data_IF_643349780705
#
_entry.id   IF_643349780705
#
_cell.length_a   1.000
_cell.length_b   1.000
_cell.length_c   1.000
_cell.angle_alpha   90.00
_cell.angle_beta   90.00
_cell.angle_gamma   90.00
#
_symmetry.space_group_name_H-M   'P 1'
#
loop_
_entity.id
_entity.type
_entity.pdbx_description
1 polymer ?
#
# COMPACT_ATOMS: atom_id res chain seq x y z
N UNK A 1 -25.25 -31.23 6.65
CA UNK A 1 -24.95 -29.95 6.38
C UNK A 1 -23.66 -29.48 6.09
N UNK A 2 -23.07 -28.04 5.64
CA UNK A 2 -21.99 -27.75 5.41
C UNK A 2 -21.45 -27.20 7.00
N UNK A 3 -20.27 -27.34 7.35
CA UNK A 3 -20.01 -27.03 8.61
C UNK A 3 -19.47 -25.62 8.00
N UNK A 4 -19.79 -24.43 8.61
CA UNK A 4 -19.50 -22.96 8.28
C UNK A 4 -17.90 -21.99 8.85
N UNK A 5 -18.21 -22.93 10.00
CA UNK A 5 -17.14 -22.90 10.62
C UNK A 5 -15.86 -23.60 10.32
N UNK A 6 -15.95 -24.75 9.77
CA UNK A 6 -14.48 -25.57 8.92
C UNK A 6 -14.24 -24.55 7.85
N UNK A 7 -15.13 -24.33 6.76
CA UNK A 7 -15.09 -24.03 5.68
C UNK A 7 -14.57 -22.83 5.50
N UNK A 8 -14.49 -21.17 6.87
CA UNK A 8 -14.41 -20.26 6.94
C UNK A 8 -12.54 -20.43 6.96
N UNK A 9 -12.51 -21.47 8.65
CA UNK A 9 -11.27 -21.87 8.45
C UNK A 9 -9.93 -22.93 7.65
N UNK A 10 -10.74 -23.46 6.81
CA UNK A 10 -10.14 -23.43 5.24
C UNK A 10 -9.56 -22.78 4.56
N UNK A 11 -10.31 -21.79 3.81
CA UNK A 11 -9.97 -20.33 3.56
C UNK A 11 -9.20 -19.64 3.98
N UNK A 12 -9.12 -19.60 5.21
CA UNK A 12 -7.91 -18.49 5.42
C UNK A 12 -6.58 -19.46 5.61
N UNK A 13 -6.94 -20.82 5.81
CA UNK A 13 -5.37 -21.44 5.74
C UNK A 13 -5.30 -21.94 4.55
N UNK A 14 -6.45 -21.88 3.58
CA UNK A 14 -5.53 -21.60 2.03
C UNK A 14 -4.81 -20.81 1.45
N UNK A 15 -5.26 -19.35 1.81
CA UNK A 15 -4.89 -18.13 2.04
C UNK A 15 -3.41 -17.79 2.42
N UNK A 16 -3.27 -18.24 3.95
CA UNK A 16 -1.34 -18.14 4.47
C UNK A 16 -0.97 -19.57 3.80
N UNK A 17 -1.06 -20.91 3.18
CA UNK A 17 -0.44 -21.39 2.73
C UNK A 17 -0.12 -20.47 0.98
N UNK A 18 -0.79 -20.10 0.51
CA UNK A 18 -0.24 -18.88 -0.63
C UNK A 18 0.80 -18.04 -0.84
N UNK A 19 0.54 -17.56 0.46
CA UNK A 19 1.46 -16.41 1.23
C UNK A 19 2.84 -17.12 1.46
N UNK A 20 2.87 -18.75 2.22
CA UNK A 20 3.91 -19.27 2.44
C UNK A 20 4.74 -19.80 1.11
N UNK A 21 3.83 -19.88 0.29
CA UNK A 21 4.43 -20.20 -0.88
C UNK A 21 5.17 -19.25 -1.48
N UNK A 22 4.71 -18.01 -1.70
CA UNK A 22 5.04 -16.92 -2.43
C UNK A 22 6.90 -16.72 -1.83
N UNK A 23 6.81 -16.88 -0.49
CA UNK A 23 8.56 -16.16 0.19
C UNK A 23 9.28 -17.25 -0.35
N UNK A 24 8.93 -18.50 -1.12
CA UNK A 24 10.08 -19.30 -2.26
C UNK A 24 10.23 -18.64 -3.15
N UNK A 25 9.31 -17.94 -3.47
CA UNK A 25 9.57 -17.35 -5.15
C UNK A 25 10.77 -15.71 -5.27
N UNK A 26 10.59 -15.13 -4.12
CA UNK A 26 11.30 -14.04 -3.44
C UNK A 26 13.02 -14.61 -4.24
N UNK A 27 13.20 -13.35 -5.32
CA UNK A 27 14.70 -13.58 -5.62
C UNK A 27 15.21 -12.49 -6.15
N UNK A 28 16.20 -12.41 -7.33
CA UNK A 28 17.26 -11.40 -7.30
C UNK A 28 16.15 -10.27 -7.87
N UNK A 29 15.44 -10.40 -8.44
CA UNK A 29 14.41 -9.36 -9.26
C UNK A 29 13.57 -8.82 -7.96
N UNK A 30 13.08 -9.53 -6.98
CA UNK A 30 13.07 -8.61 -5.66
C UNK A 30 13.77 -7.51 -5.07
N UNK A 31 15.00 -7.67 -5.08
CA UNK A 31 16.08 -7.17 -4.20
C UNK A 31 16.09 -5.85 -5.70
N UNK A 32 16.53 -6.42 -6.43
CA UNK A 32 16.49 -5.32 -7.77
C UNK A 32 15.29 -4.40 -7.95
N UNK A 33 14.22 -4.57 -7.82
CA UNK A 33 12.97 -4.15 -7.61
C UNK A 33 12.85 -2.55 -6.38
N UNK A 34 13.72 -3.19 -5.56
CA UNK A 34 13.89 -2.18 -3.95
C UNK A 34 15.09 -1.21 -4.62
N UNK A 35 15.97 -1.40 -4.85
CA UNK A 35 16.90 -0.50 -5.90
C UNK A 35 16.78 0.36 -6.57
N UNK A 36 15.57 0.02 -7.43
CA UNK A 36 14.99 0.92 -8.64
C UNK A 36 14.14 1.75 -8.31
N UNK A 37 13.32 1.27 -7.33
CA UNK A 37 12.34 2.10 -6.56
C UNK A 37 13.25 3.75 -5.61
N UNK A 38 14.55 2.62 -5.00
CA UNK A 38 14.62 3.73 -3.97
C UNK A 38 15.52 5.03 -4.83
N UNK A 39 16.41 4.63 -5.65
CA UNK A 39 16.95 5.21 -6.29
C UNK A 39 16.44 5.98 -7.71
N UNK A 40 15.20 6.04 -8.10
CA UNK A 40 14.15 6.88 -8.91
C UNK A 40 13.95 8.19 -8.05
N UNK A 41 14.26 9.21 -8.89
CA UNK A 41 13.88 10.11 -8.73
C UNK A 41 12.28 10.75 -8.67
N UNK A 42 11.73 9.53 -9.45
CA UNK A 42 10.35 9.70 -10.05
C UNK A 42 9.52 9.28 -8.89
N UNK A 43 8.24 8.96 -8.81
CA UNK A 43 7.37 8.12 -7.88
C UNK A 43 7.17 6.87 -8.63
N UNK A 44 6.68 6.03 -8.10
CA UNK A 44 6.05 4.77 -7.76
C UNK A 44 4.48 4.93 -8.76
N UNK A 45 4.48 4.39 -9.64
CA UNK A 45 2.98 4.38 -10.39
C UNK A 45 2.62 2.90 -10.75
N UNK A 46 1.79 2.70 -9.39
CA UNK A 46 0.89 1.75 -9.09
C UNK A 46 -0.28 1.64 -10.19
N UNK A 47 -0.76 0.21 -11.00
CA UNK A 47 -1.44 0.52 -12.02
C UNK A 47 -2.26 -1.48 -12.12
N UNK A 48 -3.33 -1.30 -12.38
CA UNK A 48 -3.87 -2.58 -12.26
C UNK A 48 -5.07 -2.83 -13.02
N UNK A 49 -6.09 -3.52 -12.88
CA UNK A 49 -7.19 -3.56 -13.23
C UNK A 49 -8.22 -4.77 -12.21
N UNK A 50 -9.63 -4.55 -11.96
CA UNK A 50 -10.29 -5.28 -11.51
C UNK A 50 -10.14 -5.31 -10.08
N UNK A 51 -9.87 -6.38 -9.60
CA UNK A 51 -9.41 -6.59 -8.11
C UNK A 51 -7.86 -6.47 -7.66
N UNK A 52 -7.03 -6.93 -8.72
CA UNK A 52 -5.75 -6.23 -8.86
C UNK A 52 -5.38 -4.47 -8.63
N UNK A 53 -6.60 -3.46 -9.08
CA UNK A 53 -6.79 -2.10 -9.31
C UNK A 53 -6.84 -1.87 -7.62
N UNK A 54 -7.69 -2.62 -6.84
CA UNK A 54 -8.23 -2.38 -5.31
C UNK A 54 -6.86 -2.52 -4.73
N UNK A 55 -6.00 -3.62 -4.65
CA UNK A 55 -4.64 -3.76 -4.56
C UNK A 55 -3.80 -2.86 -4.55
N UNK A 56 -3.85 -2.78 -6.04
CA UNK A 56 -2.88 -1.05 -6.08
C UNK A 56 -2.92 0.04 -5.62
N UNK A 57 -4.43 0.47 -5.62
CA UNK A 57 -4.88 1.77 -4.28
C UNK A 57 -4.39 1.04 -2.96
N UNK A 58 -4.23 -0.17 -2.32
CA UNK A 58 -4.38 -0.44 -0.89
C UNK A 58 -2.46 0.07 -0.98
N UNK A 59 -1.76 -0.60 -2.07
CA UNK A 59 -0.08 -0.71 -1.55
C UNK A 59 0.51 0.94 -2.02
N UNK A 60 -0.22 2.41 -3.15
CA UNK A 60 -0.25 3.15 -3.26
C UNK A 60 -0.37 3.95 -1.86
N UNK A 61 -1.22 3.41 -0.91
CA UNK A 61 -1.67 3.73 0.30
C UNK A 61 -0.71 3.88 1.45
N UNK A 62 -0.20 2.56 1.60
CA UNK A 62 1.28 1.82 2.12
C UNK A 62 2.33 2.84 1.68
N UNK A 63 2.57 2.93 0.81
CA UNK A 63 3.94 3.72 -0.13
C UNK A 63 3.94 4.71 0.50
N UNK A 64 3.02 5.78 0.02
CA UNK A 64 2.70 6.96 0.50
C UNK A 64 2.72 7.55 2.25
N UNK A 65 2.46 6.10 3.04
CA UNK A 65 2.59 6.22 4.55
C UNK A 65 3.42 6.45 4.75
N UNK A 66 4.51 5.09 3.91
CA UNK A 66 5.40 4.84 4.40
C UNK A 66 7.21 5.43 3.91
N UNK A 67 6.93 6.67 3.48
CA UNK A 67 7.94 7.29 2.70
C UNK A 67 8.35 7.24 1.32
N UNK A 68 7.63 6.48 0.78
CA UNK A 68 7.57 6.00 -0.68
C UNK A 68 6.78 6.87 -1.68
N UNK A 69 6.85 7.84 -2.47
CA UNK A 69 6.42 8.45 -3.34
C UNK A 69 5.25 7.84 -3.96
N UNK A 70 4.38 7.96 -4.06
CA UNK A 70 3.29 7.03 -4.86
C UNK A 70 2.24 7.49 -5.18
N UNK A 71 1.55 6.74 -6.63
CA UNK A 71 0.45 7.56 -7.19
C UNK A 71 -0.19 6.16 -8.15
N UNK A 72 -1.18 6.39 -7.64
CA UNK A 72 -2.24 4.81 -8.78
C UNK A 72 -2.55 5.19 -10.05
N UNK A 73 -2.51 4.55 -10.65
CA UNK A 73 -3.24 4.67 -12.42
C UNK A 73 -4.17 3.33 -12.89
N UNK A 74 -5.65 3.42 -12.57
CA UNK A 74 -6.19 2.32 -13.36
C UNK A 74 -5.84 2.04 -14.94
N UNK A 75 -5.43 1.19 -14.81
CA UNK A 75 -5.46 0.58 -16.45
C UNK A 75 -6.37 0.50 -17.93
N UNK A 76 -7.66 0.64 -17.32
CA UNK A 76 -8.53 1.17 -17.94
C UNK A 76 -8.84 2.51 -18.59
N UNK A 77 -8.24 3.51 -17.21
CA UNK A 77 -8.65 4.83 -17.77
C UNK A 77 -7.20 5.39 -18.07
N UNK A 78 -6.29 4.80 -18.21
CA UNK A 78 -5.20 5.01 -18.80
C UNK A 78 -5.04 4.99 -20.21
N UNK A 79 -5.63 4.13 -20.98
CA UNK A 79 -5.85 4.09 -22.52
C UNK A 79 -6.65 5.48 -22.80
N UNK A 80 -7.50 5.74 -21.74
CA UNK A 80 -8.20 6.84 -22.66
C UNK A 80 -7.84 8.22 -21.98
N UNK A 81 -6.47 8.23 -21.46
CA UNK A 81 -5.66 9.49 -21.00
C UNK A 81 -4.56 9.76 -20.21
N UNK A 82 -5.29 9.07 -19.33
CA UNK A 82 -4.57 9.17 -17.34
C UNK A 82 -3.02 8.52 -17.42
N UNK A 83 -2.86 7.92 -19.06
CA UNK A 83 -1.12 7.72 -19.33
C UNK A 83 -0.58 9.09 -19.30
N UNK A 84 -0.81 10.56 -19.15
CA UNK A 84 -0.62 11.36 -19.10
C UNK A 84 0.15 11.54 -17.63
N UNK A 85 -0.07 10.99 -16.72
CA UNK A 85 0.01 11.38 -15.42
C UNK A 85 1.70 11.00 -15.38
N UNK A 86 2.35 10.16 -16.44
CA UNK A 86 3.33 9.47 -15.91
C UNK A 86 4.65 10.48 -16.50
N UNK A 87 5.61 10.69 -15.69
CA UNK A 87 6.73 11.26 -15.93
C UNK A 87 7.69 10.41 -16.55
N UNK A 88 8.69 10.74 -17.16
CA UNK A 88 9.69 10.03 -17.33
C UNK A 88 10.85 9.35 -16.09
N UNK A 89 10.95 9.68 -15.22
CA UNK A 89 11.89 8.91 -13.89
C UNK A 89 10.76 8.31 -13.21
N UNK A 90 9.44 8.39 -13.29
CA UNK A 90 8.23 7.28 -12.69
C UNK A 90 8.60 5.65 -12.82
N UNK A 91 8.78 5.00 -12.09
CA UNK A 91 8.98 3.31 -11.95
C UNK A 91 6.95 3.09 -11.99
N UNK A 92 7.56 2.17 -13.19
CA UNK A 92 5.66 1.37 -13.04
C UNK A 92 5.90 0.26 -12.23
N UNK A 93 4.99 -0.25 -11.32
CA UNK A 93 4.74 -1.51 -10.85
C UNK A 93 2.57 -2.12 -11.42
N UNK A 94 2.81 -2.81 -11.94
CA UNK A 94 1.49 -2.97 -12.93
C UNK A 94 1.28 -4.87 -12.36
N UNK A 95 0.07 -4.07 -11.82
CA UNK A 95 -0.31 -6.15 -11.06
C UNK A 95 -1.38 -6.57 -11.79
N UNK A 96 -0.92 -8.10 -12.25
CA UNK A 96 -2.40 -8.56 -12.84
C UNK A 96 -2.28 -10.12 -12.27
N UNK A 97 -3.07 -10.56 -11.66
CA UNK A 97 -2.95 -12.37 -11.96
C UNK A 97 -2.63 -13.18 -13.36
N UNK A 98 -3.16 -13.22 -14.47
CA UNK A 98 -2.70 -13.64 -15.54
C UNK A 98 -1.70 -13.11 -16.10
N UNK A 99 -1.38 -12.03 -16.11
CA UNK A 99 -0.01 -11.10 -16.56
C UNK A 99 -0.68 -10.61 -18.06
N UNK A 100 -1.83 -11.37 -18.50
CA UNK A 100 -2.41 -11.04 -20.22
C UNK A 100 -3.62 -10.16 -20.20
N UNK A 101 -3.57 -9.37 -19.17
CA UNK A 101 -5.25 -8.54 -19.60
C UNK A 101 -4.92 -7.62 -20.55
N UNK A 102 -6.16 -6.94 -21.38
CA UNK A 102 -5.68 -6.44 -22.60
C UNK A 102 -5.40 -5.70 -22.81
N UNK A 103 -6.40 -4.37 -21.36
CA UNK A 103 -5.52 -3.02 -21.03
C UNK A 103 -4.20 -3.06 -20.55
N UNK A 104 -3.59 -3.88 -19.54
CA UNK A 104 -2.67 -4.05 -19.49
C UNK A 104 -1.35 -4.18 -20.77
N UNK A 105 -1.67 -5.26 -22.03
CA UNK A 105 -1.24 -5.30 -22.85
C UNK A 105 -0.83 -4.35 -23.70
N UNK A 106 -1.93 -3.39 -23.77
CA UNK A 106 -2.01 -2.17 -24.65
C UNK A 106 -1.11 -0.98 -23.94
N UNK A 107 -0.92 -0.88 -22.58
CA UNK A 107 -0.25 0.16 -21.80
C UNK A 107 1.25 -0.23 -21.58
N UNK A 108 1.95 -1.85 -21.92
CA UNK A 108 3.20 -2.07 -21.69
C UNK A 108 3.99 -1.56 -22.91
N UNK A 109 3.29 -1.31 -24.08
CA UNK A 109 4.89 -0.52 -25.70
C UNK A 109 4.47 1.05 -25.09
N UNK A 110 3.58 1.97 -24.32
CA UNK A 110 3.86 3.08 -23.83
C UNK A 110 4.90 3.47 -23.02
N UNK A 111 4.97 2.68 -21.80
CA UNK A 111 5.59 2.80 -20.73
C UNK A 111 6.94 2.15 -21.33
N UNK A 112 7.37 1.39 -22.09
CA UNK A 112 8.48 1.00 -22.61
C UNK A 112 8.94 2.53 -23.66
N UNK A 113 8.40 2.84 -24.26
CA UNK A 113 8.53 3.71 -25.21
C UNK A 113 8.90 5.48 -24.77
N UNK A 114 8.03 5.65 -24.11
CA UNK A 114 8.36 6.42 -22.83
C UNK A 114 9.89 6.23 -21.93
N UNK A 115 10.76 5.55 -21.78
CA UNK A 115 11.49 4.66 -21.14
C UNK A 115 11.30 4.91 -19.28
N UNK A 116 9.92 4.49 -19.49
CA UNK A 116 9.55 3.65 -17.65
C UNK A 116 10.22 2.77 -17.59
N UNK A 117 10.64 2.31 -16.18
CA UNK A 117 11.11 1.16 -15.96
C UNK A 117 9.97 0.12 -15.53
N UNK A 118 9.69 -0.95 -15.61
CA UNK A 118 8.66 -1.66 -15.43
C UNK A 118 8.74 -2.34 -14.37
N UNK A 119 7.93 -2.81 -13.42
CA UNK A 119 7.56 -4.25 -12.59
C UNK A 119 6.64 -4.56 -12.53
N UNK A 120 6.59 -6.13 -13.03
CA UNK A 120 5.73 -6.52 -13.03
C UNK A 120 5.44 -7.83 -11.84
N UNK A 121 4.19 -7.53 -11.12
CA UNK A 121 3.64 -8.08 -9.96
C UNK A 121 2.63 -9.34 -10.37
N UNK A 122 2.66 -10.23 -10.80
CA UNK A 122 2.03 -11.33 -11.38
C UNK A 122 1.83 -12.71 -10.79
N UNK A 123 0.81 -13.12 -10.96
CA UNK A 123 0.32 -14.30 -11.10
C UNK A 123 0.96 -15.30 -11.61
N UNK A 124 1.52 -14.92 -13.10
CA UNK A 124 1.76 -16.25 -14.49
C UNK A 124 2.82 -15.69 -14.65
N UNK A 125 4.31 -15.78 -14.64
CA UNK A 125 5.56 -15.69 -15.14
C UNK A 125 6.08 -16.20 -16.53
N UNK A 126 5.12 -16.66 -17.01
CA UNK A 126 4.92 -16.98 -18.98
C UNK A 126 4.36 -15.71 -19.56
N UNK A 127 3.33 -15.12 -18.62
CA UNK A 127 2.72 -14.06 -19.32
C UNK A 127 3.89 -12.92 -20.52
N UNK A 128 2.51 -12.32 -20.88
CA UNK A 128 3.30 -10.96 -21.87
C UNK A 128 3.55 -9.76 -21.04
N UNK A 129 3.11 -9.52 -19.60
CA UNK A 129 3.36 -8.88 -18.90
C UNK A 129 4.60 -9.01 -18.18
N UNK A 130 4.81 -10.27 -17.64
CA UNK A 130 6.32 -10.89 -17.27
C UNK A 130 7.55 -10.66 -17.95
N UNK A 131 7.14 -11.08 -19.04
CA UNK A 131 8.43 -11.11 -20.67
C UNK A 131 8.40 -9.65 -20.77
N UNK A 132 7.69 -8.60 -20.65
CA UNK A 132 8.62 -7.82 -20.91
C UNK A 132 8.87 -6.35 -19.85
N UNK A 133 8.66 -6.87 -18.48
CA UNK A 133 9.05 -5.85 -17.26
C UNK A 133 10.35 -6.42 -17.35
N UNK A 134 10.84 -4.84 -17.04
CA UNK A 134 12.72 -5.08 -16.18
C UNK A 134 12.89 -6.60 -15.04
N UNK A 135 11.84 -6.45 -14.35
CA UNK A 135 11.60 -7.49 -13.27
C UNK A 135 10.59 -7.43 -13.32
N UNK A 136 10.90 -9.04 -11.96
CA UNK A 136 9.26 -9.52 -12.34
C UNK A 136 9.15 -10.65 -10.80
N UNK A 137 8.07 -9.79 -10.25
CA UNK A 137 7.83 -10.42 -9.05
C UNK A 137 6.23 -11.30 -8.70
N UNK A 138 7.26 -12.56 -8.86
CA UNK A 138 6.03 -14.18 -8.96
C UNK A 138 5.37 -14.09 -7.63
N UNK A 139 3.87 -13.95 -7.97
CA UNK A 139 2.70 -13.95 -6.65
C UNK A 139 2.21 -15.08 -6.96
N UNK A 140 2.46 -16.53 -7.86
CA UNK A 140 1.80 -17.36 -8.32
C UNK A 140 0.94 -17.91 -7.38
N UNK A 141 -0.20 -18.69 -7.72
CA UNK A 141 -1.08 -19.26 -6.18
C UNK A 141 -1.35 -20.49 -7.53
N UNK A 142 -1.39 -21.49 -6.73
CA UNK A 142 -2.15 -22.94 -7.16
C UNK A 142 -3.86 -22.68 -7.54
N UNK A 143 -4.57 -22.47 -6.38
CA UNK A 143 -6.08 -22.48 -6.04
C UNK A 143 -6.38 -20.93 -5.90
N UNK A 144 -7.78 -20.54 -5.87
CA UNK A 144 -8.32 -19.49 -5.55
C UNK A 144 -9.16 -20.04 -4.07
N UNK A 145 -9.00 -19.92 -2.94
CA UNK A 145 -9.85 -20.67 -1.83
C UNK A 145 -11.65 -20.35 -2.42
N UNK A 146 -11.68 -19.49 -3.21
CA UNK A 146 -13.22 -19.74 -3.42
C UNK A 146 -13.86 -20.98 -4.00
N UNK A 147 -14.62 -21.54 -3.73
CA UNK A 147 -15.20 -23.22 -3.87
C UNK A 147 -15.14 -23.43 -5.32
N UNK A 148 -15.46 -22.43 -6.16
CA UNK A 148 -15.43 -22.60 -7.60
C UNK A 148 -13.74 -22.24 -8.68
N UNK A 149 -12.91 -22.02 -7.49
CA UNK A 149 -11.41 -21.46 -8.52
C UNK A 149 -11.60 -20.03 -9.48
N UNK A 150 -12.38 -19.14 -8.84
CA UNK A 150 -12.58 -18.31 -9.82
C UNK A 150 -12.47 -16.71 -9.49
N UNK A 151 -13.17 -16.79 -7.85
CA UNK A 151 -13.28 -15.80 -7.38
C UNK A 151 -11.35 -15.07 -7.10
N UNK A 152 -11.45 -14.25 -7.27
CA UNK A 152 -9.85 -13.65 -6.83
C UNK A 152 -9.74 -13.49 -5.08
N UNK A 153 -8.95 -14.79 -4.55
CA UNK A 153 -8.98 -14.45 -2.56
C UNK A 153 -7.62 -15.02 -2.71
N UNK A 154 -7.57 -16.03 -2.67
CA UNK A 154 -5.47 -16.59 -2.52
C UNK A 154 -4.79 -15.57 -3.20
N UNK A 155 -4.90 -14.94 -4.56
CA UNK A 155 -4.23 -14.25 -5.59
C UNK A 155 -4.05 -13.15 -4.85
N UNK A 156 -5.20 -12.38 -4.67
CA UNK A 156 -5.34 -10.84 -4.10
C UNK A 156 -4.73 -10.87 -2.72
N UNK A 157 -4.34 -11.82 -1.85
CA UNK A 157 -3.44 -12.25 -0.66
C UNK A 157 -2.62 -11.61 -0.81
N UNK A 158 -1.67 -13.28 -1.98
CA UNK A 158 -0.88 -13.15 -2.05
C UNK A 158 -0.05 -11.87 -3.06
N UNK A 159 -0.87 -10.73 -3.69
CA UNK A 159 -0.45 -9.67 -4.29
C UNK A 159 -0.67 -8.88 -3.03
N UNK A 160 -1.12 -8.68 -2.05
CA UNK A 160 -1.23 -7.92 -1.34
C UNK A 160 -0.20 -8.11 -0.16
N UNK A 161 0.26 -9.22 -0.09
CA UNK A 161 0.96 -9.86 1.04
C UNK A 161 3.01 -9.03 0.38
N UNK A 162 2.99 -9.97 -0.72
CA UNK A 162 4.22 -9.32 -1.38
C UNK A 162 4.61 -7.42 -1.77
N UNK A 163 3.48 -6.98 -2.20
CA UNK A 163 3.41 -5.60 -2.22
C UNK A 163 4.05 -4.87 -0.80
N UNK A 164 3.06 -5.44 0.20
CA UNK A 164 3.35 -4.86 1.50
C UNK A 164 5.26 -5.27 2.23
N UNK A 165 5.20 -6.31 1.67
CA UNK A 165 7.00 -7.61 1.50
C UNK A 165 8.12 -5.81 0.46
N UNK A 166 7.56 -5.13 -0.22
CA UNK A 166 8.07 -4.41 -1.05
C UNK A 166 8.32 -3.05 -0.32
N UNK A 167 7.26 -2.77 0.85
CA UNK A 167 7.14 -1.52 1.23
C UNK A 167 7.97 -1.82 2.50
N UNK A 168 7.82 -2.83 3.41
CA UNK A 168 8.85 -3.13 4.57
C UNK A 168 10.09 -3.11 3.83
N UNK A 169 10.62 -3.07 3.12
CA UNK A 169 12.35 -3.38 2.74
C UNK A 169 12.25 -1.97 2.34
N UNK A 170 11.67 -1.02 1.69
CA UNK A 170 12.00 -0.07 1.38
C UNK A 170 12.02 0.90 3.19
N UNK A 171 11.31 0.61 3.44
CA UNK A 171 10.89 1.24 5.06
C UNK A 171 12.62 1.18 5.28
N UNK A 172 13.21 -0.16 5.45
CA UNK A 172 13.97 -0.25 6.27
C UNK A 172 15.47 0.25 5.63
N UNK A 173 15.46 0.43 4.22
CA UNK A 173 16.38 0.76 3.15
C UNK A 173 16.31 2.24 3.19
N UNK A 174 15.27 3.04 3.16
CA UNK A 174 15.25 4.53 3.73
C UNK A 174 15.63 4.65 5.21
N UNK A 175 15.59 3.80 6.00
CA UNK A 175 16.10 4.15 7.33
C UNK A 175 14.94 5.04 8.17
N UNK A 176 13.38 4.40 7.52
CA UNK A 176 12.05 5.42 7.55
C UNK A 176 11.98 5.62 9.21
N UNK A 177 12.01 6.37 10.26
CA UNK A 177 12.10 6.12 11.62
C UNK A 177 10.01 6.59 11.67
N UNK A 178 10.00 6.29 13.35
CA UNK A 178 8.71 6.28 13.80
C UNK A 178 8.35 7.85 13.91
N UNK A 179 9.22 8.91 14.22
CA UNK A 179 9.24 9.96 13.72
C UNK A 179 9.49 10.40 12.20
N UNK A 180 9.57 10.17 11.27
CA UNK A 180 8.90 10.05 9.80
C UNK A 180 7.61 9.57 9.54
N UNK A 181 7.18 8.78 10.19
CA UNK A 181 5.80 7.96 10.24
C UNK A 181 4.71 9.37 10.73
N UNK A 182 5.22 9.40 11.57
CA UNK A 182 4.23 10.50 12.47
C UNK A 182 4.41 11.99 11.65
N UNK A 183 5.33 12.49 10.91
CA UNK A 183 5.44 13.55 9.72
C UNK A 183 4.02 12.95 8.90
N UNK A 184 3.98 11.85 8.42
CA UNK A 184 2.55 11.67 7.17
C UNK A 184 1.26 11.46 7.95
N UNK A 185 1.67 11.30 9.37
CA UNK A 185 0.18 10.77 9.82
C UNK A 185 -0.06 11.91 10.96
N UNK A 186 -0.25 13.06 11.16
CA UNK A 186 -0.57 14.02 12.15
C UNK A 186 -1.43 14.40 12.78
N UNK A 187 -2.61 13.60 12.31
CA UNK A 187 -3.92 12.88 13.32
C UNK A 187 -3.72 11.65 14.12
N UNK A 188 -2.86 10.88 13.83
CA UNK A 188 -2.59 10.07 14.56
C UNK A 188 -2.27 10.14 16.18
N UNK A 189 -1.82 9.28 17.31
CA UNK A 189 -1.54 9.58 18.18
C UNK A 189 -0.38 9.33 18.13
N UNK A 190 0.96 9.07 17.53
CA UNK A 190 1.95 9.46 17.30
C UNK A 190 2.36 10.91 16.77
N UNK A 191 1.62 11.23 15.90
CA UNK A 191 1.50 12.89 14.78
C UNK A 191 1.18 13.89 15.91
N UNK A 192 0.27 13.56 17.32
CA UNK A 192 -0.57 14.53 17.77
C UNK A 192 0.76 14.27 19.07
N UNK A 193 1.28 13.65 19.26
CA UNK A 193 2.80 13.42 20.26
C UNK A 193 3.48 14.53 20.23
N UNK A 194 3.94 14.60 18.34
CA UNK A 194 5.18 15.26 18.07
C UNK A 194 5.10 16.81 18.12
N UNK A 195 3.60 16.99 17.15
CA UNK A 195 3.26 18.16 16.87
C UNK A 195 1.93 19.21 17.42
N UNK A 196 1.58 18.39 18.40
CA UNK A 196 0.48 18.85 19.78
C UNK A 196 1.15 20.00 20.58
N UNK A 197 0.94 21.04 20.76
CA UNK A 197 1.62 21.90 21.76
C UNK A 197 0.74 22.24 23.08
N UNK A 198 1.28 22.50 24.36
CA UNK A 198 0.36 22.22 25.26
C UNK A 198 -0.33 23.85 24.61
N UNK A 199 0.29 24.96 23.80
CA UNK A 199 -0.30 25.94 23.47
C UNK A 199 -1.50 25.62 22.52
N UNK A 200 -1.68 25.10 21.92
CA UNK A 200 -2.97 24.34 20.86
C UNK A 200 -4.10 23.65 21.38
N UNK A 201 -3.74 22.84 22.94
CA UNK A 201 -4.54 22.67 23.46
C UNK A 201 -5.09 23.45 24.17
N UNK A 202 -4.89 24.02 24.91
CA UNK A 202 -5.15 24.69 26.03
C UNK A 202 -6.28 26.25 25.42
N UNK A 203 -5.80 26.62 23.85
CA UNK A 203 -6.68 27.51 22.86
C UNK A 203 -8.21 26.98 23.20
N UNK A 204 -8.88 25.94 22.99
CA UNK A 204 -10.05 25.29 22.76
C UNK A 204 -10.64 24.59 24.47
N UNK A 205 -9.62 24.82 25.32
CA UNK A 205 -10.46 24.78 26.17
C UNK A 205 -10.34 26.09 26.81
N UNK A 206 -11.91 26.40 27.79
CA UNK A 206 -12.20 27.52 29.22
C UNK A 206 -11.06 27.08 29.87
N UNK A 207 -10.55 28.63 30.00
CA UNK A 207 -9.64 28.58 31.09
C UNK A 207 -10.39 28.56 32.64
N UNK A 208 -9.97 27.51 33.30
CA UNK A 208 -10.35 27.58 35.24
C UNK A 208 -9.64 29.09 35.39
N UNK A 209 -10.25 30.05 35.85
CA UNK A 209 -9.60 31.42 36.02
C UNK A 209 -10.44 31.96 37.70
N UNK A 210 -9.99 31.82 38.48
CA UNK A 210 -10.38 32.84 39.99
C UNK A 210 -9.21 33.37 40.22
N UNK A 211 -10.42 34.65 40.87
CA UNK A 211 -9.88 35.80 41.77
C UNK A 211 -8.60 35.18 43.02
N UNK A 212 -7.59 35.83 43.68
CA UNK A 212 -6.68 35.29 45.16
C UNK A 212 -7.51 34.90 46.24
N UNK A 213 -8.69 35.71 46.40
CA UNK A 213 -9.05 35.65 47.47
C UNK A 213 -10.82 34.64 47.13
N UNK A 214 -11.09 33.75 46.07
CA UNK A 214 -12.11 32.76 45.59
C UNK A 214 -11.75 31.94 46.68
N UNK A 215 -13.61 31.49 47.20
CA UNK A 215 -13.46 30.43 48.12
C UNK A 215 -13.15 28.84 47.42
N UNK A 216 -12.60 28.15 48.34
CA UNK A 216 -12.06 26.75 47.60
C UNK A 216 -12.83 25.61 47.14
N UNK A 217 -14.31 26.03 47.56
CA UNK A 217 -15.25 25.42 47.18
C UNK A 217 -15.73 25.55 45.44
N UNK A 218 -15.22 27.20 45.45
CA UNK A 218 -15.48 27.61 44.34
C UNK A 218 -14.78 27.70 43.31
N UNK A 219 -13.05 27.29 43.41
CA UNK A 219 -12.28 27.14 43.16
C UNK A 219 -12.32 25.32 42.09
N UNK A 220 -12.98 24.78 43.34
CA UNK A 220 -12.80 23.01 42.93
C UNK A 220 -13.72 23.13 41.46
N UNK A 221 -14.94 23.56 41.70
CA UNK A 221 -16.02 24.04 40.54
C UNK A 221 -15.63 24.58 39.03
N UNK A 222 -15.07 25.57 39.68
CA UNK A 222 -14.37 25.99 38.03
C UNK A 222 -13.56 24.85 37.80
N UNK A 223 -12.44 24.72 38.03
CA UNK A 223 -11.50 23.53 37.57
C UNK A 223 -12.27 22.21 37.24
N UNK A 224 -13.36 21.97 37.89
CA UNK A 224 -14.19 20.32 37.28
C UNK A 224 -14.73 21.30 36.34
N UNK A 225 -15.51 22.13 36.01
CA UNK A 225 -16.64 22.55 35.12
C UNK A 225 -15.71 22.76 33.79
N UNK A 226 -14.43 23.25 33.21
CA UNK A 226 -13.54 23.42 32.75
C UNK A 226 -12.40 22.79 32.07
N UNK A 227 -13.12 21.54 32.05
CA UNK A 227 -12.10 20.44 31.33
C UNK A 227 -11.92 20.01 30.04
#
# INVERSE_FOLDING_TARGET
MTNWIERAQDVLQQEADAIIRIKAFINEDFVKSIYLIKESQGRLVVTGIGKSAIIAQKLVATFNSTGTPAIFMHAADAIHGDLGIIQPEDVVLCLSKSGNTPEISVLVPFFKMRGNKLIALVGNTDSYLAKEADFVLDCSVEHEACPNNLAPTSSSTAQLALGDALASCLIEMRGFTSQDFARYHPGGILGKRLYVKVKDLYKFNERPEVAPDTPMDSVILEISGKR
#
